data_IF_958378533968
#
_entry.id   IF_958378533968
#
_cell.length_a   1.000
_cell.length_b   1.000
_cell.length_c   1.000
_cell.angle_alpha   90.00
_cell.angle_beta   90.00
_cell.angle_gamma   90.00
#
_symmetry.space_group_name_H-M   'P 1'
#
loop_
_entity.id
_entity.type
_entity.pdbx_description
1 polymer ?
#
# COMPACT_ATOMS: atom_id res chain seq x y z
N UNK A 1 -23.19 13.63 -37.66
CA UNK A 1 -24.35 12.20 -37.90
C UNK A 1 -25.39 12.80 -36.65
N UNK A 2 -26.70 13.07 -37.47
CA UNK A 2 -27.56 13.24 -36.37
C UNK A 2 -27.93 11.68 -35.99
N UNK A 3 -28.13 12.10 -35.31
CA UNK A 3 -28.44 10.35 -33.91
C UNK A 3 -29.85 10.02 -34.10
N UNK A 4 -30.44 8.90 -34.81
CA UNK A 4 -31.21 8.65 -35.33
C UNK A 4 -32.62 8.55 -34.43
N UNK A 5 -32.23 8.73 -33.13
CA UNK A 5 -33.26 9.42 -31.80
C UNK A 5 -34.08 10.44 -32.55
N UNK A 6 -33.59 11.32 -33.03
CA UNK A 6 -34.04 12.46 -33.22
C UNK A 6 -34.57 12.99 -34.56
N UNK A 7 -35.29 11.34 -35.08
CA UNK A 7 -36.18 11.56 -36.52
C UNK A 7 -37.07 11.64 -36.15
N UNK A 8 -37.89 12.68 -37.33
CA UNK A 8 -39.53 12.95 -36.63
C UNK A 8 -40.39 11.97 -35.95
N UNK A 9 -39.87 10.55 -36.45
CA UNK A 9 -40.91 9.51 -35.80
C UNK A 9 -41.22 9.26 -34.26
N UNK A 10 -39.68 9.46 -33.45
CA UNK A 10 -40.02 9.59 -32.00
C UNK A 10 -40.14 11.02 -31.27
N UNK A 11 -41.62 11.73 -31.97
CA UNK A 11 -42.19 12.39 -30.86
C UNK A 11 -41.86 12.48 -29.82
N UNK A 12 -41.44 13.14 -28.71
CA UNK A 12 -41.04 13.03 -27.53
C UNK A 12 -40.17 12.86 -26.74
N UNK A 13 -38.36 12.48 -27.37
CA UNK A 13 -37.33 12.41 -27.05
C UNK A 13 -37.02 12.69 -27.96
N UNK A 14 -35.75 14.08 -27.39
CA UNK A 14 -34.88 14.93 -27.72
C UNK A 14 -33.40 14.37 -26.94
N UNK A 15 -32.66 14.01 -27.99
CA UNK A 15 -31.13 13.49 -27.51
C UNK A 15 -30.44 14.63 -27.68
N UNK A 16 -30.41 15.16 -26.67
CA UNK A 16 -28.99 16.71 -26.77
C UNK A 16 -27.74 15.78 -26.95
N UNK A 17 -26.66 16.51 -27.79
CA UNK A 17 -25.62 16.01 -27.48
C UNK A 17 -24.51 16.85 -26.17
N UNK A 18 -24.44 15.43 -25.78
CA UNK A 18 -24.07 15.36 -23.88
C UNK A 18 -22.59 16.54 -23.66
N UNK A 19 -22.44 17.10 -22.84
CA UNK A 19 -21.10 18.24 -22.86
C UNK A 19 -19.97 17.32 -23.30
N UNK A 20 -19.10 18.00 -23.52
CA UNK A 20 -17.90 17.75 -24.25
C UNK A 20 -17.33 17.23 -22.54
N UNK A 21 -16.91 15.78 -22.62
CA UNK A 21 -16.04 15.40 -21.42
C UNK A 21 -14.79 16.49 -21.10
N UNK A 22 -14.55 16.76 -19.95
CA UNK A 22 -13.30 17.58 -19.68
C UNK A 22 -12.09 17.10 -19.72
N UNK A 23 -10.91 17.40 -20.43
CA UNK A 23 -9.81 16.52 -20.18
C UNK A 23 -9.77 15.80 -18.80
N UNK A 24 -9.41 14.16 -18.99
CA UNK A 24 -8.95 13.38 -17.93
C UNK A 24 -7.63 13.87 -16.95
N UNK A 25 -6.55 14.71 -17.74
CA UNK A 25 -5.77 15.29 -17.44
C UNK A 25 -6.05 16.35 -16.94
N UNK A 26 -5.99 17.39 -16.11
CA UNK A 26 -6.20 18.69 -15.56
C UNK A 26 -5.05 19.49 -16.17
N UNK A 27 -5.59 20.05 -16.69
CA UNK A 27 -4.76 21.04 -18.03
C UNK A 27 -4.01 22.46 -17.55
N UNK A 28 -4.29 22.26 -15.94
CA UNK A 28 -3.42 23.05 -15.15
C UNK A 28 -2.43 22.51 -14.25
N UNK A 29 -2.16 21.20 -14.03
CA UNK A 29 -1.42 20.03 -13.58
C UNK A 29 0.12 20.36 -14.40
N UNK A 30 0.91 21.40 -13.85
CA UNK A 30 2.56 21.68 -14.17
C UNK A 30 3.53 20.47 -13.97
N UNK A 31 3.70 19.68 -15.17
CA UNK A 31 4.30 18.46 -14.55
C UNK A 31 5.64 19.21 -14.08
N UNK A 32 5.91 19.68 -13.46
CA UNK A 32 7.12 19.29 -12.20
C UNK A 32 7.73 17.79 -12.67
N UNK A 33 8.80 17.53 -13.38
CA UNK A 33 9.42 16.59 -13.07
C UNK A 33 9.57 16.22 -11.61
N UNK A 34 9.10 16.02 -10.61
CA UNK A 34 9.74 15.58 -9.68
C UNK A 34 10.41 14.58 -9.79
N UNK A 35 12.25 14.85 -10.09
CA UNK A 35 13.12 13.58 -9.75
C UNK A 35 13.47 13.27 -8.32
N UNK A 36 12.58 12.20 -7.85
CA UNK A 36 12.81 11.43 -6.47
C UNK A 36 13.93 11.80 -6.74
N UNK A 37 14.54 12.02 -5.56
CA UNK A 37 16.14 12.15 -5.26
C UNK A 37 16.27 10.55 -5.13
N UNK A 38 17.31 9.48 -5.55
CA UNK A 38 17.46 8.97 -5.21
C UNK A 38 18.01 8.29 -4.22
N UNK A 39 17.50 7.75 -2.99
CA UNK A 39 18.14 7.78 -1.79
C UNK A 39 19.17 6.60 -1.76
N UNK A 40 19.92 7.24 -0.67
CA UNK A 40 21.17 6.10 -0.66
C UNK A 40 21.11 4.90 0.27
N UNK A 41 21.50 3.62 0.34
CA UNK A 41 21.27 2.99 1.71
C UNK A 41 20.95 3.24 3.14
N UNK A 42 22.20 4.61 2.90
CA UNK A 42 22.53 5.20 3.78
C UNK A 42 21.27 5.85 4.64
N UNK A 43 20.57 7.20 3.54
CA UNK A 43 19.47 7.92 3.64
C UNK A 43 18.34 6.75 4.13
N UNK A 44 18.24 5.72 3.80
CA UNK A 44 17.25 4.44 3.96
C UNK A 44 17.24 4.38 5.49
N UNK A 45 18.31 3.50 5.99
CA UNK A 45 18.95 3.05 7.28
C UNK A 45 18.52 4.40 8.36
N UNK A 46 18.98 5.47 7.93
CA UNK A 46 18.93 6.62 8.70
C UNK A 46 17.30 6.83 9.54
N UNK A 47 16.62 7.15 8.23
CA UNK A 47 14.99 7.23 8.39
C UNK A 47 14.54 6.31 8.80
N UNK A 48 14.82 4.78 9.08
CA UNK A 48 14.11 3.76 9.43
C UNK A 48 14.56 3.61 11.34
N UNK A 49 15.43 4.28 11.30
CA UNK A 49 15.85 4.17 12.77
C UNK A 49 15.33 5.34 13.52
N UNK A 50 15.35 6.38 13.07
CA UNK A 50 14.26 8.05 13.29
C UNK A 50 12.74 7.31 13.42
N UNK A 51 12.28 6.30 12.66
CA UNK A 51 10.86 5.83 12.81
C UNK A 51 10.27 6.32 11.70
N UNK A 52 10.38 7.46 10.52
CA UNK A 52 10.11 7.47 9.22
C UNK A 52 9.58 6.72 8.57
N UNK A 53 7.73 6.84 9.05
CA UNK A 53 6.98 5.60 7.99
C UNK A 53 7.26 5.99 6.89
N UNK A 54 7.04 7.04 6.13
CA UNK A 54 7.35 7.32 4.98
C UNK A 54 8.76 6.63 4.06
N UNK A 55 9.85 6.80 4.79
CA UNK A 55 11.23 6.63 4.36
C UNK A 55 11.22 4.64 4.44
N UNK A 56 10.23 4.05 5.40
CA UNK A 56 10.26 2.60 5.53
C UNK A 56 9.15 2.30 4.55
N UNK A 57 8.36 3.18 4.47
CA UNK A 57 7.04 2.56 2.80
C UNK A 57 8.06 2.78 1.86
N UNK A 58 8.92 3.28 1.43
CA UNK A 58 9.75 3.50 0.42
C UNK A 58 10.85 2.20 0.47
N UNK A 59 11.57 2.05 1.66
CA UNK A 59 12.42 0.92 1.74
C UNK A 59 11.70 -0.32 1.50
N UNK A 60 10.32 -0.41 2.20
CA UNK A 60 9.45 -1.83 1.84
C UNK A 60 9.41 -1.71 0.49
N UNK A 61 9.28 -0.78 -0.42
CA UNK A 61 9.11 -0.92 -2.06
C UNK A 61 10.30 -0.87 -2.48
N UNK A 62 11.48 -0.89 -2.16
CA UNK A 62 12.39 -0.69 -2.75
C UNK A 62 12.80 -2.55 -2.81
N UNK A 63 12.13 -2.90 -1.16
CA UNK A 63 12.85 -4.93 -1.35
C UNK A 63 11.68 -5.80 -1.73
N UNK A 64 10.67 -4.72 -2.13
CA UNK A 64 9.69 -5.90 -2.95
C UNK A 64 10.16 -5.74 -4.53
N UNK A 65 10.62 -4.85 -4.86
CA UNK A 65 10.95 -4.45 -6.32
C UNK A 65 11.62 -5.78 -7.01
N UNK A 66 11.50 -5.88 -8.29
CA UNK A 66 12.35 -7.05 -8.82
C UNK A 66 13.32 -6.27 -9.64
N UNK A 67 13.81 -4.95 -9.62
CA UNK A 67 14.57 -4.38 -10.56
C UNK A 67 15.93 -4.41 -10.38
N UNK A 68 16.95 -4.96 -10.73
CA UNK A 68 18.21 -5.81 -10.26
C UNK A 68 18.94 -4.79 -8.95
N UNK A 69 18.93 -3.12 -9.70
CA UNK A 69 19.29 -2.08 -9.89
C UNK A 69 18.79 -1.47 -8.22
N UNK A 70 17.54 -1.99 -7.55
CA UNK A 70 16.65 -2.03 -6.22
C UNK A 70 17.39 -2.98 -5.67
N UNK A 71 17.25 -4.22 -5.99
CA UNK A 71 17.78 -5.06 -5.25
C UNK A 71 19.22 -5.14 -4.30
N UNK A 72 19.67 -4.46 -5.32
CA UNK A 72 21.30 -3.91 -4.38
C UNK A 72 21.43 -3.22 -3.31
N UNK A 73 20.79 -2.09 -3.59
CA UNK A 73 20.48 -0.99 -2.41
C UNK A 73 19.25 -1.54 -1.33
N UNK A 74 18.37 -2.98 -1.44
CA UNK A 74 17.72 -3.02 -0.84
C UNK A 74 18.58 -4.35 0.45
N UNK A 75 19.68 -4.80 -0.23
CA UNK A 75 20.08 -5.58 1.03
C UNK A 75 21.13 -5.31 1.20
N UNK A 76 21.47 -3.89 1.02
CA UNK A 76 22.64 -3.05 1.65
C UNK A 76 21.90 -2.14 3.24
N UNK A 77 20.68 -1.79 2.59
CA UNK A 77 19.77 -1.48 3.50
C UNK A 77 19.71 -2.59 4.45
N UNK A 78 18.95 -3.86 4.58
CA UNK A 78 18.38 -5.25 5.01
C UNK A 78 19.63 -5.46 6.09
N UNK A 79 21.03 -5.55 5.34
CA UNK A 79 22.15 -6.24 6.32
C UNK A 79 22.40 -4.97 7.23
N UNK A 80 21.96 -3.34 6.90
CA UNK A 80 22.60 -2.83 7.68
C UNK A 80 21.50 -2.25 8.96
N UNK A 81 20.26 -2.56 8.60
CA UNK A 81 19.28 -2.57 9.38
C UNK A 81 18.98 -4.02 10.80
N UNK A 82 19.78 -5.70 9.69
CA UNK A 82 19.72 -6.37 11.02
C UNK A 82 20.11 -6.59 12.14
N UNK A 83 21.34 -5.75 12.41
CA UNK A 83 21.56 -5.66 13.77
C UNK A 83 20.40 -5.18 14.91
N UNK A 84 19.51 -3.76 14.36
CA UNK A 84 18.42 -3.33 15.22
C UNK A 84 17.68 -3.96 14.90
N UNK A 85 17.37 -4.99 14.57
CA UNK A 85 15.86 -5.81 13.94
C UNK A 85 15.66 -6.96 15.25
N UNK A 86 14.64 -7.72 15.50
CA UNK A 86 14.45 -9.15 16.61
C UNK A 86 14.26 -8.50 18.03
N UNK A 87 13.98 -7.01 18.02
CA UNK A 87 13.48 -7.25 19.20
C UNK A 87 11.54 -6.44 19.71
N UNK A 88 11.33 -6.59 18.18
CA UNK A 88 9.53 -6.54 18.29
C UNK A 88 8.79 -8.00 18.21
N UNK A 89 7.45 -8.08 18.92
CA UNK A 89 6.83 -9.05 19.14
C UNK A 89 6.21 -9.04 17.99
N UNK A 90 6.02 -10.60 17.41
CA UNK A 90 5.43 -10.73 16.10
C UNK A 90 4.21 -11.99 16.71
N UNK A 91 3.44 -11.21 15.84
CA UNK A 91 1.67 -11.75 16.15
C UNK A 91 0.96 -12.48 14.57
N UNK A 92 0.95 -13.65 14.32
CA UNK A 92 0.74 -13.96 13.04
C UNK A 92 -0.68 -14.51 13.34
N UNK A 93 -1.72 -13.59 12.72
CA UNK A 93 -3.36 -13.85 12.37
C UNK A 93 -3.94 -14.24 11.52
N UNK A 94 -4.30 -15.57 11.29
CA UNK A 94 -4.77 -16.11 9.85
C UNK A 94 -6.17 -16.70 10.23
N UNK A 95 -6.84 -16.71 9.07
CA UNK A 95 -8.61 -17.51 8.77
C UNK A 95 -9.09 -17.26 7.80
N UNK A 96 -10.21 -17.60 7.55
CA UNK A 96 -10.72 -17.48 6.37
C UNK A 96 -11.53 -16.01 6.03
N UNK A 97 -11.50 -15.80 4.31
CA UNK A 97 -12.38 -14.21 4.16
C UNK A 97 -13.86 -14.24 4.96
N UNK A 98 -13.79 -13.05 5.21
CA UNK A 98 -14.99 -12.70 6.08
C UNK A 98 -14.84 -12.95 7.54
N UNK A 99 -14.03 -13.66 7.96
CA UNK A 99 -14.09 -13.93 9.68
C UNK A 99 -14.03 -12.56 10.48
N UNK A 100 -13.84 -11.71 9.93
CA UNK A 100 -13.55 -10.18 11.09
C UNK A 100 -11.71 -9.88 10.98
N UNK A 101 -11.13 -10.81 10.37
CA UNK A 101 -9.49 -10.43 10.75
C UNK A 101 -9.19 -8.66 10.75
N UNK A 102 -9.89 -8.01 9.62
CA UNK A 102 -8.80 -6.71 9.76
C UNK A 102 -9.96 -5.96 10.56
N UNK A 103 -11.23 -6.06 11.52
CA UNK A 103 -11.60 -5.24 12.02
C UNK A 103 -11.08 -5.77 13.22
N UNK A 104 -10.53 -7.38 13.60
CA UNK A 104 -9.94 -7.42 14.54
C UNK A 104 -8.72 -6.84 14.92
N UNK A 105 -8.11 -7.02 13.96
CA UNK A 105 -6.30 -6.45 13.91
C UNK A 105 -6.82 -4.45 14.10
N UNK A 106 -7.75 -3.88 13.52
CA UNK A 106 -8.11 -2.26 14.07
C UNK A 106 -8.08 -2.50 15.68
N UNK A 107 -8.90 -2.99 16.25
CA UNK A 107 -9.82 -2.77 17.39
C UNK A 107 -8.35 -3.33 18.30
N UNK A 108 -7.82 -4.43 18.20
CA UNK A 108 -6.47 -4.55 18.52
C UNK A 108 -5.48 -4.05 19.09
N UNK A 109 -4.97 -4.01 17.57
CA UNK A 109 -3.81 -2.60 17.26
C UNK A 109 -4.35 -1.46 17.93
N UNK A 110 -5.31 -0.69 18.02
CA UNK A 110 -5.67 0.38 18.98
C UNK A 110 -5.38 0.36 20.50
N UNK A 111 -6.00 -0.57 20.86
CA UNK A 111 -5.66 -1.36 21.99
C UNK A 111 -3.94 -1.18 22.50
N UNK A 112 -3.28 -2.01 21.40
CA UNK A 112 -2.09 -2.29 21.98
C UNK A 112 -1.20 -0.73 22.09
N UNK A 113 -1.66 -0.13 21.03
CA UNK A 113 -1.08 1.29 20.72
C UNK A 113 -1.53 2.17 22.15
N UNK A 114 -2.33 2.38 22.28
CA UNK A 114 -2.73 3.16 23.91
C UNK A 114 -2.48 2.55 24.54
N UNK A 115 -2.20 1.07 24.69
CA UNK A 115 -2.00 0.35 26.11
C UNK A 115 -0.66 0.73 27.15
N UNK A 116 0.36 0.20 25.85
CA UNK A 116 1.35 -0.34 25.58
C UNK A 116 2.54 0.88 25.06
N UNK A 117 1.87 1.44 24.05
CA UNK A 117 2.41 2.86 23.01
C UNK A 117 3.73 2.16 22.62
N UNK A 118 4.24 2.67 21.16
CA UNK A 118 5.32 2.21 21.02
C UNK A 118 4.57 1.96 19.68
N UNK A 119 5.41 1.34 18.34
CA UNK A 119 4.98 1.80 16.98
C UNK A 119 4.05 -0.29 16.85
N UNK A 120 3.95 0.21 15.41
CA UNK A 120 2.88 -0.98 15.43
C UNK A 120 2.80 -1.06 13.49
N UNK A 121 3.47 -2.18 13.15
CA UNK A 121 3.13 -2.30 12.02
C UNK A 121 2.26 -4.06 11.54
N UNK A 122 1.98 -3.11 10.54
CA UNK A 122 0.12 -4.29 9.87
C UNK A 122 1.13 -4.71 8.66
N UNK A 123 1.25 -6.07 8.44
CA UNK A 123 1.98 -6.52 7.28
C UNK A 123 0.74 -7.41 6.42
N UNK A 124 0.14 -6.74 5.38
CA UNK A 124 -1.35 -7.53 5.10
C UNK A 124 -1.09 -8.11 3.89
N UNK A 125 -1.01 -9.80 4.07
CA UNK A 125 -0.92 -10.51 2.74
C UNK A 125 -2.44 -10.98 2.12
N UNK A 126 -2.55 -10.12 0.76
CA UNK A 126 -4.18 -10.54 0.29
C UNK A 126 -3.67 -11.58 -0.68
N UNK A 127 -4.47 -12.50 -0.88
CA UNK A 127 -3.83 -13.92 -1.64
C UNK A 127 -4.91 -13.93 -2.88
N UNK A 128 -5.84 -12.33 -2.69
CA UNK A 128 -6.84 -12.34 -3.53
C UNK A 128 -6.58 -11.25 -4.56
N UNK A 129 -5.28 -10.62 -4.54
CA UNK A 129 -4.46 -9.41 -5.57
C UNK A 129 -4.40 -10.03 -6.83
N UNK A 130 -3.73 -11.48 -6.71
CA UNK A 130 -3.57 -11.82 -8.58
C UNK A 130 -4.89 -11.78 -9.08
N UNK A 131 -6.12 -12.02 -8.22
CA UNK A 131 -7.52 -11.94 -9.48
C UNK A 131 -8.27 -10.39 -9.45
N UNK A 132 -8.07 -10.04 -8.41
CA UNK A 132 -8.82 -8.23 -9.22
C UNK A 132 -7.84 -7.45 -8.85
N UNK A 133 -7.09 -7.06 -9.94
CA UNK A 133 -5.80 -5.64 -9.51
C UNK A 133 -6.50 -4.30 -9.43
N UNK A 134 -7.23 -4.27 -8.48
CA UNK A 134 -7.83 -3.36 -7.34
C UNK A 134 -7.82 -3.51 -6.06
N UNK A 135 -7.89 -4.70 -5.45
CA UNK A 135 -7.83 -4.72 -3.77
C UNK A 135 -6.75 -4.56 -3.00
N UNK A 136 -5.40 -3.90 -3.82
CA UNK A 136 -4.90 -3.38 -2.68
C UNK A 136 -4.65 -2.23 -1.32
N UNK A 137 -5.97 -1.51 -1.98
CA UNK A 137 -6.56 -0.89 -1.19
C UNK A 137 -7.20 -0.97 0.24
N UNK A 138 -8.32 -2.31 0.16
CA UNK A 138 -9.63 -2.59 0.48
C UNK A 138 -8.62 -3.22 1.87
N UNK A 139 -7.80 -4.16 2.20
CA UNK A 139 -7.30 -3.86 3.90
C UNK A 139 -6.94 -2.74 4.56
N UNK A 140 -6.52 -1.70 3.66
CA UNK A 140 -6.27 -0.27 4.60
C UNK A 140 -7.54 0.49 4.74
N UNK A 141 -8.90 0.44 4.03
CA UNK A 141 -9.94 1.14 4.11
C UNK A 141 -10.59 0.18 5.47
N UNK A 142 -10.59 -0.83 5.62
CA UNK A 142 -10.94 -1.61 6.64
C UNK A 142 -10.48 -1.29 8.17
N UNK A 143 -9.28 -0.91 8.09
CA UNK A 143 -8.43 -0.84 9.93
C UNK A 143 -8.78 0.77 9.74
N UNK A 144 -9.33 1.27 9.99
CA UNK A 144 -9.97 2.97 9.31
C UNK A 144 -8.58 3.58 10.68
N UNK A 145 -9.13 3.09 11.78
CA UNK A 145 -8.17 3.66 13.14
C UNK A 145 -6.96 3.73 13.02
N UNK A 146 -6.36 2.52 13.16
CA UNK A 146 -5.21 2.12 12.27
C UNK A 146 -4.43 2.82 11.26
N UNK A 147 -5.20 3.03 10.18
CA UNK A 147 -4.87 3.80 8.83
C UNK A 147 -4.69 5.29 9.11
N UNK A 148 -5.01 5.67 10.19
CA UNK A 148 -4.95 7.35 10.36
C UNK A 148 -4.14 7.69 11.78
N UNK A 149 -3.24 6.56 12.28
CA UNK A 149 -2.49 6.78 13.91
C UNK A 149 -1.00 6.80 13.12
N UNK A 150 -0.62 8.05 14.05
CA UNK A 150 0.86 8.09 13.90
C UNK A 150 1.73 7.10 13.72
N UNK A 151 1.75 6.38 14.47
CA UNK A 151 2.69 5.52 14.94
C UNK A 151 2.01 3.90 14.77
N UNK A 152 0.88 4.05 13.87
CA UNK A 152 1.15 2.85 13.11
C UNK A 152 1.37 2.46 11.92
N UNK A 153 1.70 1.30 11.09
CA UNK A 153 2.05 1.51 9.66
C UNK A 153 1.77 0.35 8.68
N UNK A 154 0.96 0.25 8.02
CA UNK A 154 0.02 -0.55 7.21
C UNK A 154 0.47 -0.61 5.63
N UNK A 155 1.00 -2.39 5.50
CA UNK A 155 1.11 -2.08 4.34
C UNK A 155 0.89 -3.23 3.71
N UNK A 156 -0.17 -3.55 2.69
CA UNK A 156 -0.85 -4.60 1.98
C UNK A 156 -0.07 -4.45 1.01
N UNK A 157 0.42 -6.01 0.80
CA UNK A 157 1.49 -6.72 -0.14
C UNK A 157 0.71 -7.76 -0.88
N UNK A 158 0.94 -7.87 -2.42
CA UNK A 158 0.34 -8.56 -3.33
C UNK A 158 1.10 -10.26 -2.68
N UNK A 159 0.50 -11.55 -2.64
CA UNK A 159 1.01 -12.80 -2.74
C UNK A 159 2.02 -13.23 -3.77
N UNK A 160 2.03 -12.26 -4.75
CA UNK A 160 2.74 -12.66 -5.93
C UNK A 160 2.95 -14.31 -5.97
N UNK A 161 2.01 -15.19 -5.81
CA UNK A 161 1.81 -16.90 -6.72
C UNK A 161 1.74 -17.69 -5.64
N UNK A 162 2.75 -17.10 -4.77
CA UNK A 162 3.22 -17.93 -3.63
C UNK A 162 2.36 -18.50 -2.72
N UNK A 163 2.25 -20.00 -2.99
CA UNK A 163 1.63 -21.00 -2.17
C UNK A 163 1.71 -21.07 -0.74
N UNK A 164 0.57 -20.64 0.26
CA UNK A 164 0.86 -20.24 1.56
C UNK A 164 1.21 -18.97 2.37
N UNK A 165 0.66 -18.12 1.72
CA UNK A 165 -0.05 -16.98 1.87
C UNK A 165 0.92 -16.33 2.33
N UNK A 166 2.22 -16.14 2.08
CA UNK A 166 3.32 -15.35 2.58
C UNK A 166 3.84 -14.82 1.28
N UNK A 167 3.70 -12.99 1.52
CA UNK A 167 4.28 -12.13 0.57
C UNK A 167 6.07 -12.71 0.62
N UNK A 168 6.65 -12.68 -0.83
CA UNK A 168 7.89 -13.39 -1.28
C UNK A 168 8.99 -12.58 -0.31
N UNK A 169 8.96 -11.55 0.13
CA UNK A 169 9.21 -10.42 0.34
C UNK A 169 9.16 -9.99 2.21
N UNK A 170 8.36 -10.67 2.56
CA UNK A 170 7.06 -10.48 3.78
C UNK A 170 8.99 -10.58 4.96
N UNK A 171 9.43 -11.49 4.82
CA UNK A 171 10.59 -11.37 6.14
C UNK A 171 11.58 -10.64 6.06
N UNK A 172 12.18 -9.88 4.91
CA UNK A 172 12.82 -8.48 4.94
C UNK A 172 12.59 -7.58 5.69
N UNK A 173 10.91 -7.66 5.25
CA UNK A 173 10.25 -6.45 5.46
C UNK A 173 9.79 -6.07 7.00
N UNK A 174 9.79 -7.40 7.66
CA UNK A 174 10.15 -7.87 8.94
C UNK A 174 11.24 -6.81 9.88
N UNK A 175 12.54 -7.00 9.24
CA UNK A 175 13.72 -6.85 9.17
C UNK A 175 13.81 -5.06 9.35
N UNK A 176 12.60 -4.60 8.69
CA UNK A 176 12.78 -3.37 8.48
C UNK A 176 11.92 -2.12 9.44
N UNK A 177 10.68 -3.11 9.96
CA UNK A 177 9.89 -2.85 10.94
C UNK A 177 10.09 -3.15 12.72
#
# INVERSE_FOLDING_TARGET
MEHPENSAEYKGLTVNSGVAQPSIVNPYLKRGRYRHRQMSAGDYVEGILKGDVTVLGRAVTLVESTNPAHQAVAQEVIEKCLPHAGRSIRVGISGVPGAGKSTSIDAFGIHVLQEYGGKLAVLAIDPSSERSKGSILGDKTRMEKLAVHPDSFIRPSPSAGSLGGVARKTRETIILC
#
